data_IF_125984235767
#
_entry.id   IF_125984235767
#
_cell.length_a   1.000
_cell.length_b   1.000
_cell.length_c   1.000
_cell.angle_alpha   90.00
_cell.angle_beta   90.00
_cell.angle_gamma   90.00
#
_symmetry.space_group_name_H-M   'P 1'
#
loop_
_entity.id
_entity.type
_entity.pdbx_description
1 polymer ?
#
# COMPACT_ATOMS: atom_id res chain seq x y z
N UNK A 1 4.21 11.16 -9.51
CA UNK A 1 4.52 10.15 -9.06
C UNK A 1 5.98 9.59 -9.55
N UNK A 2 6.39 9.79 -10.39
CA UNK A 2 8.19 9.47 -11.16
C UNK A 2 9.13 10.80 -9.91
N UNK A 3 8.35 12.02 -9.76
CA UNK A 3 9.22 13.17 -8.73
C UNK A 3 9.13 12.56 -7.65
N UNK A 4 8.26 12.06 -6.60
CA UNK A 4 8.40 11.06 -5.80
C UNK A 4 9.20 9.89 -5.28
N UNK A 5 9.03 9.39 -6.31
CA UNK A 5 9.43 8.11 -5.98
C UNK A 5 11.12 8.21 -5.96
N UNK A 6 11.79 9.01 -6.98
CA UNK A 6 12.97 9.20 -6.95
C UNK A 6 13.32 10.29 -5.68
N UNK A 7 12.69 11.05 -4.92
CA UNK A 7 13.05 11.46 -3.87
C UNK A 7 13.09 10.25 -3.05
N UNK A 8 12.30 9.12 -2.49
CA UNK A 8 12.45 8.07 -1.92
C UNK A 8 13.56 7.57 -2.11
N UNK A 9 13.96 6.92 -3.24
CA UNK A 9 15.15 6.36 -3.58
C UNK A 9 16.12 7.10 -3.25
N UNK A 10 16.34 8.37 -3.39
CA UNK A 10 17.34 9.13 -2.90
C UNK A 10 17.41 9.09 -1.37
N UNK A 11 16.49 9.20 -0.79
CA UNK A 11 17.02 9.24 0.55
C UNK A 11 17.09 7.90 1.41
N UNK A 12 16.71 6.56 0.57
CA UNK A 12 17.53 5.58 0.85
C UNK A 12 19.02 5.10 0.89
N UNK A 13 19.47 5.41 -0.50
CA UNK A 13 20.61 5.84 -0.83
C UNK A 13 21.36 6.63 -0.16
N UNK A 14 20.84 7.95 0.60
CA UNK A 14 21.15 8.75 1.10
C UNK A 14 21.35 8.04 2.68
N UNK A 15 20.29 7.07 3.12
CA UNK A 15 20.61 6.72 4.30
C UNK A 15 21.30 5.16 4.40
N UNK A 16 21.91 4.59 2.82
CA UNK A 16 22.85 3.73 3.48
C UNK A 16 24.63 4.38 3.05
N UNK A 17 24.57 5.38 1.98
CA UNK A 17 25.68 6.22 2.72
C UNK A 17 26.51 6.57 3.77
N UNK A 18 25.12 7.29 4.22
CA UNK A 18 25.40 8.12 5.89
C UNK A 18 25.49 6.33 6.78
N UNK A 19 25.21 5.47 6.75
CA UNK A 19 25.54 4.08 7.71
C UNK A 19 26.81 3.63 6.95
N UNK A 20 27.37 3.65 6.19
CA UNK A 20 28.91 3.07 5.36
C UNK A 20 29.68 4.73 6.29
N UNK A 21 29.24 5.47 6.21
CA UNK A 21 30.31 6.49 6.35
C UNK A 21 30.53 6.59 8.21
N UNK A 22 29.49 6.56 8.87
CA UNK A 22 29.02 6.39 10.37
C UNK A 22 30.13 5.24 10.78
N UNK A 23 29.59 3.81 10.12
CA UNK A 23 31.07 3.03 10.70
C UNK A 23 31.97 2.67 10.04
N UNK A 24 32.55 3.51 9.19
CA UNK A 24 34.06 3.48 8.79
C UNK A 24 34.31 4.88 9.80
N UNK A 25 33.90 5.68 10.02
CA UNK A 25 34.59 6.83 11.33
C UNK A 25 34.40 6.10 12.54
N UNK A 26 33.68 5.33 12.88
CA UNK A 26 33.19 4.79 14.35
C UNK A 26 34.86 3.58 14.35
N UNK A 27 35.19 3.34 13.58
CA UNK A 27 36.41 2.46 13.54
C UNK A 27 36.37 0.51 13.58
N UNK A 28 35.23 0.42 13.01
CA UNK A 28 34.50 -0.82 12.76
C UNK A 28 34.08 -1.76 14.21
N UNK A 29 35.21 -1.23 15.00
CA UNK A 29 35.25 -1.75 16.92
C UNK A 29 33.94 -2.03 17.27
N UNK A 30 33.10 -0.51 16.68
CA UNK A 30 31.55 -0.57 17.18
C UNK A 30 30.22 -0.85 16.31
N UNK A 31 31.10 -1.42 14.84
CA UNK A 31 30.05 -1.64 13.72
C UNK A 31 28.76 -2.48 14.16
N UNK A 32 29.26 -3.75 14.76
CA UNK A 32 28.09 -5.03 14.85
C UNK A 32 26.72 -4.26 16.43
N UNK A 33 27.42 -3.85 17.23
CA UNK A 33 26.85 -3.48 18.08
C UNK A 33 25.50 -1.88 16.98
N UNK A 34 26.09 -1.07 16.32
CA UNK A 34 25.43 0.01 16.08
C UNK A 34 24.69 -0.48 14.78
N UNK A 35 24.92 -1.10 14.34
CA UNK A 35 24.35 -2.69 13.00
C UNK A 35 22.89 -2.72 14.12
N UNK A 36 22.94 -3.58 14.45
CA UNK A 36 22.07 -4.45 15.68
C UNK A 36 21.33 -3.12 16.00
N UNK A 37 21.60 -1.99 16.72
CA UNK A 37 20.70 -1.23 17.25
C UNK A 37 19.97 -0.32 15.81
N UNK A 38 20.55 -0.21 14.60
CA UNK A 38 20.15 0.66 13.50
C UNK A 38 18.96 -0.03 12.78
N UNK A 39 19.49 -1.48 12.78
CA UNK A 39 18.46 -2.38 12.57
C UNK A 39 16.90 -2.01 13.49
N UNK A 40 17.39 -2.67 14.55
CA UNK A 40 16.16 -2.83 15.45
C UNK A 40 15.33 -1.61 15.53
N UNK A 41 15.99 0.06 15.67
CA UNK A 41 15.53 1.31 15.13
C UNK A 41 14.22 1.56 14.11
N UNK A 42 15.07 0.87 12.32
CA UNK A 42 14.66 0.82 11.68
C UNK A 42 12.81 0.56 11.61
N UNK A 43 12.95 -1.00 11.96
CA UNK A 43 11.97 -2.23 12.23
C UNK A 43 10.96 -1.23 13.31
N UNK A 44 11.57 -0.61 14.16
CA UNK A 44 10.34 -0.17 15.86
C UNK A 44 10.22 1.08 15.23
N UNK A 45 10.43 1.99 14.19
CA UNK A 45 9.89 3.03 13.60
C UNK A 45 8.85 2.71 12.42
N UNK A 46 9.14 1.55 11.71
CA UNK A 46 8.04 1.48 10.91
C UNK A 46 6.53 0.70 11.44
N UNK A 47 6.73 0.41 12.78
CA UNK A 47 5.57 0.09 13.20
C UNK A 47 4.79 1.26 13.97
N UNK A 48 5.69 2.04 14.71
CA UNK A 48 5.28 2.90 15.89
C UNK A 48 4.68 4.23 14.75
N UNK A 49 3.06 4.81 15.54
CA UNK A 49 2.50 5.88 14.88
C UNK A 49 4.34 7.25 14.39
N UNK A 50 3.96 7.73 13.58
CA UNK A 50 4.55 9.05 13.45
C UNK A 50 5.48 10.09 14.44
N UNK A 51 4.08 10.56 15.25
CA UNK A 51 4.51 11.46 15.97
C UNK A 51 5.26 10.47 17.39
N UNK A 52 4.76 9.27 17.82
CA UNK A 52 5.83 8.21 18.47
C UNK A 52 7.25 7.99 18.20
N UNK A 53 7.11 7.57 17.25
CA UNK A 53 8.54 7.56 16.60
C UNK A 53 9.53 8.73 16.62
N UNK A 54 9.02 9.91 16.50
CA UNK A 54 9.91 11.24 16.83
C UNK A 54 9.71 11.76 18.29
N UNK A 55 8.73 11.12 19.09
CA UNK A 55 9.24 11.27 20.39
C UNK A 55 10.58 10.52 21.19
N UNK A 56 10.51 9.12 20.50
CA UNK A 56 11.04 8.09 20.69
C UNK A 56 12.93 8.77 20.04
N UNK A 57 12.82 8.96 19.10
CA UNK A 57 13.94 10.02 18.48
C UNK A 57 14.48 10.94 19.38
N UNK A 58 13.58 11.94 19.90
CA UNK A 58 13.90 13.20 20.40
C UNK A 58 14.39 12.32 21.89
N UNK A 59 14.08 11.79 22.83
CA UNK A 59 14.46 11.31 23.89
C UNK A 59 15.21 10.24 23.82
N UNK A 60 15.42 9.39 22.98
CA UNK A 60 17.13 8.82 22.65
C UNK A 60 17.98 9.53 22.34
N UNK A 61 18.03 10.49 21.05
CA UNK A 61 18.85 11.59 21.40
C UNK A 61 19.14 12.06 22.70
N UNK A 62 18.33 12.89 23.29
CA UNK A 62 18.20 13.12 24.64
C UNK A 62 19.13 12.68 26.14
N UNK A 63 18.48 11.63 26.07
CA UNK A 63 18.89 10.24 27.15
C UNK A 63 20.61 9.91 26.70
N UNK A 64 20.95 9.79 25.46
CA UNK A 64 22.40 9.59 24.95
C UNK A 64 23.56 10.23 24.92
N UNK A 65 22.65 11.61 25.30
CA UNK A 65 23.69 13.16 25.14
C UNK A 65 23.78 13.07 26.73
N UNK A 66 23.27 13.19 27.42
CA UNK A 66 23.29 13.00 28.72
C UNK A 66 24.12 11.66 29.92
N UNK A 67 23.93 10.67 28.76
CA UNK A 67 25.02 9.56 29.11
C UNK A 67 26.77 9.85 28.94
N UNK A 68 26.80 10.10 27.46
CA UNK A 68 27.81 10.39 27.46
C UNK A 68 28.59 11.80 28.01
N UNK A 69 27.85 12.65 28.77
CA UNK A 69 27.93 13.80 29.42
C UNK A 69 28.62 13.18 30.64
N UNK A 70 27.51 11.98 32.07
CA UNK A 70 28.31 11.21 32.39
C UNK A 70 29.87 10.41 32.39
N UNK A 71 29.83 9.83 31.19
CA UNK A 71 30.98 9.27 31.21
C UNK A 71 32.27 10.10 31.08
N UNK A 72 32.00 11.24 30.19
CA UNK A 72 33.10 12.22 30.12
C UNK A 72 33.05 12.31 31.16
N UNK A 73 32.54 13.04 32.07
CA UNK A 73 32.76 13.48 33.65
C UNK A 73 33.40 11.95 34.96
N UNK A 74 32.82 10.93 34.04
CA UNK A 74 33.42 10.00 35.17
C UNK A 74 34.56 9.57 34.71
N UNK A 75 35.37 9.50 33.37
CA UNK A 75 36.16 8.83 33.30
C UNK A 75 37.35 9.79 32.67
N UNK A 76 37.07 11.45 33.15
CA UNK A 76 38.07 12.35 33.21
C UNK A 76 38.46 12.61 31.15
N UNK A 77 37.58 12.27 30.78
CA UNK A 77 37.73 12.42 29.18
C UNK A 77 38.74 13.62 28.77
N UNK A 78 39.68 13.91 27.63
CA UNK A 78 40.61 14.88 27.25
C UNK A 78 39.43 15.24 26.54
N UNK A 79 39.98 16.99 26.20
CA UNK A 79 39.13 17.55 25.07
C UNK A 79 39.55 17.01 23.53
N UNK A 80 40.49 15.93 23.67
CA UNK A 80 40.52 15.31 22.07
C UNK A 80 39.09 14.12 21.95
N UNK A 81 38.78 13.28 23.41
CA UNK A 81 38.01 12.43 23.17
C UNK A 81 36.82 12.84 23.42
N UNK A 82 36.42 14.39 23.89
CA UNK A 82 35.34 14.50 24.02
C UNK A 82 35.25 14.97 22.92
N UNK A 83 35.88 15.39 21.65
CA UNK A 83 35.40 15.50 20.39
C UNK A 83 35.47 14.66 19.48
N UNK A 84 35.90 13.35 19.16
CA UNK A 84 35.12 12.22 19.13
C UNK A 84 34.24 11.83 19.25
N UNK A 85 33.79 11.90 20.45
CA UNK A 85 32.61 11.23 21.17
C UNK A 85 31.29 12.36 20.73
N UNK A 86 31.59 13.63 20.26
CA UNK A 86 30.84 14.72 20.04
C UNK A 86 30.41 14.43 18.57
N UNK A 87 31.48 14.16 17.48
CA UNK A 87 31.40 14.20 16.36
C UNK A 87 30.52 12.63 15.60
N UNK A 88 30.83 11.74 16.90
CA UNK A 88 30.41 10.29 16.76
C UNK A 88 28.89 10.40 17.04
N UNK A 89 28.36 11.40 17.90
CA UNK A 89 26.95 11.22 18.38
C UNK A 89 25.90 12.13 17.25
N UNK A 90 26.46 13.39 16.86
CA UNK A 90 26.30 14.20 16.02
C UNK A 90 26.15 13.02 14.90
N UNK A 91 26.78 12.08 14.33
CA UNK A 91 26.49 11.29 13.23
C UNK A 91 25.94 10.33 13.03
N UNK A 92 25.56 9.43 14.07
CA UNK A 92 24.57 8.43 14.84
C UNK A 92 23.25 9.07 14.70
N UNK A 93 22.85 10.75 15.52
CA UNK A 93 21.59 10.96 14.94
C UNK A 93 21.15 11.78 14.40
N UNK A 94 21.97 12.10 13.01
CA UNK A 94 21.87 11.98 11.89
C UNK A 94 21.24 10.87 10.86
N UNK A 95 22.05 10.02 11.48
CA UNK A 95 21.50 8.63 10.62
C UNK A 95 20.01 8.10 11.14
N UNK A 96 19.99 8.01 12.62
CA UNK A 96 18.53 8.18 13.20
C UNK A 96 17.41 9.09 12.68
N UNK A 97 17.94 9.95 12.80
CA UNK A 97 17.14 10.85 11.51
C UNK A 97 16.99 11.09 10.58
N UNK A 98 17.69 10.55 9.59
CA UNK A 98 17.41 10.08 8.21
C UNK A 98 16.47 9.16 8.30
N UNK A 99 16.63 7.95 9.29
CA UNK A 99 16.11 7.12 9.13
C UNK A 99 14.54 6.95 9.35
N UNK A 100 14.32 8.41 10.67
CA UNK A 100 12.72 8.72 10.88
C UNK A 100 12.02 9.12 9.99
N UNK A 101 13.05 10.14 9.08
CA UNK A 101 12.42 10.53 8.26
C UNK A 101 12.16 9.68 6.71
N UNK A 102 12.73 8.83 6.37
CA UNK A 102 12.61 8.31 5.51
C UNK A 102 11.41 7.06 5.45
N UNK A 103 11.42 6.69 6.80
CA UNK A 103 10.01 5.77 7.51
C UNK A 103 8.58 6.38 6.80
N UNK A 104 8.58 8.05 7.90
CA UNK A 104 7.47 8.69 7.84
C UNK A 104 7.32 9.16 5.83
N UNK A 105 7.97 9.78 5.08
CA UNK A 105 7.91 9.55 3.69
C UNK A 105 7.29 8.67 3.03
N UNK A 106 7.71 6.89 3.26
CA UNK A 106 7.23 5.98 3.32
C UNK A 106 5.77 5.59 3.52
N UNK A 107 5.81 5.80 4.52
CA UNK A 107 4.50 5.76 4.93
C UNK A 107 3.24 6.72 4.15
N UNK A 108 3.56 7.68 4.27
CA UNK A 108 2.73 8.84 3.41
C UNK A 108 2.60 8.18 2.49
N UNK A 109 3.58 7.57 1.44
CA UNK A 109 3.73 7.16 0.08
C UNK A 109 2.79 6.07 -0.40
N UNK A 110 2.77 4.88 0.57
CA UNK A 110 2.25 3.50 1.09
C UNK A 110 0.51 4.02 1.19
N UNK A 111 -0.17 5.08 2.08
CA UNK A 111 -1.33 5.05 2.06
C UNK A 111 -1.69 6.13 1.02
N UNK A 112 -0.95 6.99 0.48
CA UNK A 112 -1.44 7.69 -1.00
C UNK A 112 -1.71 6.94 -1.98
N UNK A 113 -0.84 5.49 -1.93
CA UNK A 113 -0.73 5.15 -2.57
C UNK A 113 -2.35 3.92 -3.15
N UNK A 114 -2.25 3.52 -1.65
CA UNK A 114 -3.49 2.47 -1.29
C UNK A 114 -4.68 3.66 -1.39
N UNK A 115 -4.92 4.83 -1.37
CA UNK A 115 -6.43 6.28 -1.67
C UNK A 115 -5.77 5.89 -2.94
N UNK A 116 -5.03 6.15 -3.56
CA UNK A 116 -5.09 6.31 -4.86
C UNK A 116 -5.67 5.10 -5.82
N UNK A 117 -5.42 3.91 -5.48
CA UNK A 117 -6.10 2.69 -6.43
C UNK A 117 -7.58 2.65 -5.60
N UNK A 118 -7.33 3.00 -4.73
CA UNK A 118 -9.28 2.83 -4.31
C UNK A 118 -10.07 3.68 -5.14
N UNK A 119 -9.16 4.87 -5.34
CA UNK A 119 -9.58 5.99 -6.58
C UNK A 119 -10.07 5.73 -7.76
N UNK A 120 -8.87 4.79 -8.61
CA UNK A 120 -9.20 4.38 -9.72
C UNK A 120 -10.05 2.87 -9.77
N UNK A 121 -10.04 2.37 -9.00
CA UNK A 121 -11.00 1.21 -8.45
C UNK A 121 -12.26 1.88 -8.91
N UNK A 122 -12.82 2.87 -7.82
CA UNK A 122 -13.61 3.33 -8.01
C UNK A 122 -14.17 4.02 -9.61
N UNK A 123 -13.20 4.77 -10.23
CA UNK A 123 -13.30 5.62 -11.40
C UNK A 123 -13.05 4.92 -12.88
N UNK A 124 -12.35 3.98 -12.64
CA UNK A 124 -12.70 2.51 -13.54
C UNK A 124 -13.98 2.46 -14.00
N UNK A 125 -14.87 2.06 -14.92
CA UNK A 125 -15.91 1.91 -15.18
C UNK A 125 -15.64 0.19 -15.48
N UNK A 126 -14.80 -0.31 -15.42
CA UNK A 126 -13.95 -1.62 -15.55
C UNK A 126 -13.35 -2.37 -13.85
N UNK A 127 -13.70 -3.41 -14.08
CA UNK A 127 -12.99 -4.62 -12.85
C UNK A 127 -11.15 -5.00 -13.38
N UNK A 128 -10.48 -4.28 -13.46
CA UNK A 128 -9.00 -4.51 -13.23
C UNK A 128 -8.86 -5.01 -15.13
N UNK A 129 -7.88 -5.94 -15.63
CA UNK A 129 -8.03 -6.17 -16.97
C UNK A 129 -9.20 -7.24 -17.31
N UNK A 130 -9.88 -7.81 -16.50
CA UNK A 130 -10.93 -8.68 -17.03
C UNK A 130 -11.94 -7.86 -17.94
N UNK A 131 -12.47 -6.71 -17.92
CA UNK A 131 -12.65 -5.68 -18.74
C UNK A 131 -14.38 -5.68 -18.40
N UNK A 132 -14.36 -6.56 -17.52
CA UNK A 132 -15.37 -6.72 -16.88
C UNK A 132 -16.12 -4.89 -16.50
N UNK A 133 -17.71 -4.88 -16.80
CA UNK A 133 -18.03 -3.95 -15.76
C UNK A 133 -18.04 -3.34 -14.26
N UNK A 134 -17.72 -2.48 -13.43
CA UNK A 134 -17.93 -2.22 -12.39
C UNK A 134 -18.94 -2.20 -11.95
N UNK A 135 -20.06 -2.67 -11.01
CA UNK A 135 -21.44 -2.28 -10.38
C UNK A 135 -21.90 -1.56 -10.94
N UNK A 136 -21.26 -0.54 -10.58
CA UNK A 136 -22.12 0.73 -10.93
C UNK A 136 -22.26 1.40 -12.19
N UNK A 137 -21.08 0.79 -12.92
CA UNK A 137 -21.28 1.15 -14.64
C UNK A 137 -22.03 0.15 -15.03
N UNK A 138 -22.59 -0.83 -14.72
CA UNK A 138 -22.92 -2.01 -14.70
C UNK A 138 -24.94 -1.59 -14.88
N UNK A 139 -25.07 -1.25 -13.65
CA UNK A 139 -26.51 -0.42 -13.06
C UNK A 139 -26.81 0.55 -14.02
N UNK A 140 -25.61 1.69 -14.37
CA UNK A 140 -26.29 2.82 -14.84
C UNK A 140 -26.20 2.61 -16.79
N UNK A 141 -25.67 1.99 -17.09
CA UNK A 141 -25.99 0.94 -18.20
C UNK A 141 -27.13 0.29 -19.02
N UNK A 142 -27.18 -0.33 -17.57
CA UNK A 142 -28.83 -1.32 -17.79
C UNK A 142 -29.96 -0.40 -17.47
N UNK A 143 -29.92 0.27 -16.69
CA UNK A 143 -31.39 1.92 -16.63
C UNK A 143 -31.19 1.96 -18.29
N UNK A 144 -30.16 2.71 -18.92
CA UNK A 144 -30.03 2.65 -19.93
C UNK A 144 -30.81 2.08 -21.16
N UNK A 145 -30.23 0.99 -21.40
CA UNK A 145 -31.44 0.16 -21.87
C UNK A 145 -32.07 -0.23 -21.76
N UNK A 146 -32.89 -0.56 -20.56
CA UNK A 146 -33.68 -0.80 -20.10
C UNK A 146 -35.04 0.35 -20.70
N UNK A 147 -34.37 1.73 -20.78
CA UNK A 147 -35.35 2.99 -21.06
C UNK A 147 -35.24 2.71 -22.51
N UNK A 148 -34.41 2.37 -23.33
CA UNK A 148 -34.19 2.34 -25.06
C UNK A 148 -35.33 0.85 -25.62
N UNK A 149 -35.39 -0.06 -24.43
CA UNK A 149 -35.91 -1.50 -25.03
C UNK A 149 -37.74 -0.84 -24.70
N UNK A 150 -37.85 -0.39 -23.39
CA UNK A 150 -39.26 0.19 -23.19
C UNK A 150 -39.80 1.10 -24.72
N UNK A 151 -39.05 1.91 -24.83
CA UNK A 151 -39.25 2.64 -26.15
C UNK A 151 -39.76 2.00 -27.46
N UNK A 152 -39.15 0.85 -27.58
CA UNK A 152 -38.98 0.07 -28.63
C UNK A 152 -40.25 -1.20 -28.62
N UNK A 153 -40.50 -1.62 -26.98
CA UNK A 153 -41.29 -2.40 -27.07
C UNK A 153 -40.62 -4.22 -27.32
N UNK A 154 -39.43 -4.25 -26.59
CA UNK A 154 -38.21 -5.09 -26.84
C UNK A 154 -37.99 -5.74 -25.83
N UNK A 155 -38.03 -7.30 -25.16
CA UNK A 155 -37.31 -7.65 -24.07
C UNK A 155 -35.79 -8.01 -24.03
N UNK A 156 -35.74 -8.17 -22.22
CA UNK A 156 -33.84 -8.22 -22.37
C UNK A 156 -34.34 -9.24 -21.50
N UNK A 157 -32.96 -9.97 -21.46
CA UNK A 157 -32.60 -10.86 -20.26
C UNK A 157 -31.10 -11.40 -19.60
N UNK A 158 -31.20 -11.22 -17.90
CA UNK A 158 -30.18 -11.43 -17.59
C UNK A 158 -29.97 -12.40 -17.12
N UNK A 159 -28.32 -12.98 -17.57
CA UNK A 159 -27.87 -14.26 -17.16
C UNK A 159 -27.04 -14.04 -16.14
N UNK A 160 -27.13 -15.30 -14.86
CA UNK A 160 -26.12 -15.29 -13.88
C UNK A 160 -25.34 -16.26 -13.82
N UNK A 161 -23.93 -16.27 -13.93
CA UNK A 161 -23.26 -17.57 -14.28
C UNK A 161 -23.14 -17.61 -12.24
N UNK A 162 -22.85 -18.63 -11.74
CA UNK A 162 -22.71 -19.62 -10.18
C UNK A 162 -21.53 -19.91 -10.50
N UNK A 163 -20.34 -19.71 -10.11
CA UNK A 163 -18.83 -20.38 -9.58
C UNK A 163 -18.90 -20.71 -8.16
N UNK A 164 -19.93 -21.24 -7.33
CA UNK A 164 -19.64 -21.87 -6.14
C UNK A 164 -19.56 -22.97 -6.37
N UNK A 165 -19.51 -23.77 -7.06
CA UNK A 165 -19.51 -25.59 -7.19
C UNK A 165 -17.87 -25.49 -7.42
N UNK A 166 -16.84 -24.42 -7.71
CA UNK A 166 -15.78 -24.63 -8.01
C UNK A 166 -14.73 -24.35 -7.06
N UNK A 167 -13.73 -25.51 -6.60
CA UNK A 167 -13.07 -25.12 -5.41
C UNK A 167 -11.99 -23.83 -5.87
N UNK A 168 -11.73 -23.52 -4.65
CA UNK A 168 -10.89 -22.21 -4.35
C UNK A 168 -9.86 -22.02 -4.94
N UNK A 169 -8.99 -22.84 -5.36
CA UNK A 169 -8.05 -22.90 -6.02
C UNK A 169 -7.82 -22.76 -7.77
N UNK A 170 -9.26 -23.58 -8.55
CA UNK A 170 -10.15 -23.00 -9.69
C UNK A 170 -10.81 -22.02 -10.23
N UNK A 171 -11.58 -21.46 -9.20
CA UNK A 171 -12.57 -20.31 -9.26
C UNK A 171 -11.97 -19.54 -9.88
N UNK A 172 -11.08 -19.11 -9.48
CA UNK A 172 -10.35 -17.49 -10.17
C UNK A 172 -9.78 -18.27 -11.13
N UNK A 173 -9.23 -18.82 -11.77
CA UNK A 173 -8.99 -18.99 -13.29
C UNK A 173 -10.06 -19.66 -14.05
N UNK A 174 -11.38 -19.80 -13.69
CA UNK A 174 -12.79 -20.56 -14.30
C UNK A 174 -13.19 -19.12 -14.35
N UNK A 175 -13.03 -18.27 -13.52
CA UNK A 175 -14.04 -16.72 -13.98
C UNK A 175 -13.05 -16.17 -14.88
N UNK A 176 -11.89 -15.73 -14.91
CA UNK A 176 -11.42 -15.08 -15.85
C UNK A 176 -11.10 -15.75 -16.94
N UNK A 177 -11.24 -17.02 -17.18
CA UNK A 177 -11.68 -17.64 -18.72
C UNK A 177 -12.98 -17.20 -18.97
N UNK A 178 -14.05 -17.43 -18.29
CA UNK A 178 -15.45 -16.92 -18.53
C UNK A 178 -15.02 -15.61 -18.97
N UNK A 179 -14.72 -14.45 -18.09
CA UNK A 179 -14.93 -13.09 -18.01
C UNK A 179 -14.22 -12.82 -19.60
N UNK A 180 -13.21 -13.32 -20.30
CA UNK A 180 -12.52 -12.90 -21.75
C UNK A 180 -13.12 -13.39 -22.79
N UNK A 181 -14.11 -14.35 -22.50
CA UNK A 181 -14.61 -15.24 -23.45
C UNK A 181 -16.41 -14.07 -23.89
N UNK A 182 -16.91 -13.87 -22.31
CA UNK A 182 -17.89 -12.62 -22.02
C UNK A 182 -17.52 -11.53 -22.89
N UNK A 183 -16.01 -11.04 -22.76
CA UNK A 183 -16.13 -9.79 -23.11
C UNK A 183 -15.80 -9.69 -24.82
N UNK A 184 -15.13 -10.76 -24.81
CA UNK A 184 -14.99 -11.33 -26.65
C UNK A 184 -16.13 -11.14 -27.48
N UNK A 185 -17.27 -11.88 -27.00
CA UNK A 185 -18.45 -12.67 -27.52
C UNK A 185 -19.33 -11.35 -26.94
N UNK A 186 -19.81 -10.82 -26.26
CA UNK A 186 -20.87 -9.44 -26.04
C UNK A 186 -20.25 -8.47 -27.14
N UNK A 187 -21.21 -8.48 -27.43
CA UNK A 187 -21.66 -6.94 -28.53
C UNK A 187 -21.81 -5.70 -27.72
N UNK A 188 -20.37 -5.02 -27.90
CA UNK A 188 -19.81 -4.18 -27.03
C UNK A 188 -21.08 -2.65 -26.91
N UNK A 189 -21.88 -2.85 -27.73
CA UNK A 189 -23.20 -2.05 -27.58
C UNK A 189 -24.27 -2.04 -26.49
N UNK A 190 -24.66 -3.55 -26.75
CA UNK A 190 -25.57 -4.15 -26.61
C UNK A 190 -26.19 -4.98 -24.96
N UNK A 191 -25.22 -5.47 -24.97
CA UNK A 191 -24.54 -6.66 -23.78
C UNK A 191 -23.83 -6.13 -22.82
N UNK A 192 -23.87 -6.32 -21.66
CA UNK A 192 -23.44 -5.49 -20.76
C UNK A 192 -22.75 -7.02 -19.85
N UNK A 193 -21.72 -7.35 -19.01
CA UNK A 193 -20.59 -8.50 -18.55
C UNK A 193 -20.10 -7.41 -17.25
N UNK A 194 -20.69 -7.79 -16.14
CA UNK A 194 -20.28 -7.80 -15.02
C UNK A 194 -19.82 -8.65 -13.89
N UNK A 195 -18.84 -8.12 -12.74
CA UNK A 195 -18.55 -9.01 -11.45
C UNK A 195 -20.28 -9.37 -10.83
N UNK A 196 -20.97 -9.98 -10.72
CA UNK A 196 -21.69 -10.04 -9.63
C UNK A 196 -21.20 -10.12 -8.64
N UNK A 197 -20.82 -9.13 -7.08
CA UNK A 197 -20.46 -9.98 -5.96
C UNK A 197 -21.85 -10.21 -5.37
N UNK A 198 -21.67 -11.17 -4.97
CA UNK A 198 -22.69 -12.08 -4.38
C UNK A 198 -22.78 -11.86 -2.75
N UNK A 199 -23.29 -10.49 -2.71
CA UNK A 199 -23.53 -10.40 -1.47
C UNK A 199 -24.45 -9.20 -1.07
N UNK A 200 -26.60 -9.35 -1.57
CA UNK A 200 -27.39 -8.76 -1.46
C UNK A 200 -28.52 -9.45 -1.24
N UNK A 201 -29.09 -10.10 -0.13
CA UNK A 201 -30.12 -10.16 0.41
C UNK A 201 -31.14 -9.32 0.34
N UNK A 202 -31.65 -8.94 -0.92
CA UNK A 202 -32.65 -7.82 -1.34
C UNK A 202 -34.06 -9.25 -1.68
N UNK A 203 -35.05 -8.86 -0.66
CA UNK A 203 -36.31 -9.31 -0.41
C UNK A 203 -36.62 -9.67 -1.85
N UNK A 204 -37.42 -10.49 -1.95
CA UNK A 204 -38.52 -10.66 -3.11
C UNK A 204 -39.09 -10.32 -3.25
N UNK A 205 -39.06 -9.11 -4.03
CA UNK A 205 -40.43 -8.56 -4.58
C UNK A 205 -40.33 -7.88 -6.13
N UNK A 206 -40.83 -8.34 -6.81
CA UNK A 206 -40.46 -7.87 -8.22
C UNK A 206 -38.91 -8.20 -9.20
N UNK A 207 -38.81 -9.13 -9.48
CA UNK A 207 -38.69 -9.33 -10.76
C UNK A 207 -39.04 -10.70 -11.29
N UNK A 208 -40.46 -10.16 -12.60
CA UNK A 208 -41.17 -11.12 -13.19
C UNK A 208 -40.44 -11.30 -14.91
N UNK A 209 -39.63 -12.85 -14.48
CA UNK A 209 -39.30 -13.49 -15.64
C UNK A 209 -38.81 -14.22 -15.34
N UNK A 210 -38.98 -15.26 -14.99
CA UNK A 210 -38.35 -16.47 -14.88
C UNK A 210 -37.11 -17.38 -16.19
N UNK A 211 -36.16 -17.62 -16.29
CA UNK A 211 -35.56 -18.34 -17.30
C UNK A 211 -33.90 -18.91 -16.16
N UNK A 212 -33.95 -19.55 -15.48
CA UNK A 212 -33.12 -20.52 -15.07
C UNK A 212 -32.21 -21.40 -15.90
N UNK A 213 -31.65 -21.51 -16.30
CA UNK A 213 -30.95 -22.51 -16.97
C UNK A 213 -29.45 -23.25 -16.55
N UNK A 214 -29.91 -24.10 -15.75
CA UNK A 214 -28.64 -24.82 -14.59
C UNK A 214 -28.01 -25.30 -15.82
N UNK A 215 -26.75 -25.01 -15.90
CA UNK A 215 -25.55 -25.94 -16.61
C UNK A 215 -24.75 -26.88 -15.26
#
# INVERSE_FOLDING_TARGET
>A
MKDKSYKILSMWILQILFYFTTVHVTKYEHALIFTIIYVIINVLFLFLADKTAFIFFILGTIISVFYLFYEAWLHLWSTSEQWEYIITHFLMAANFFIVYISTHLLKKVILKNKELTERVRVLEQYIGESKLLTRQEFERRQALLRTAMDRRNETGMIIFFDFTSFSKYTKESVMDRVASLLVDTVRTDFDLAAEAIQDIKIKREQINAKGHITL
#
